data_IF_954958770766
#
_entry.id   IF_954958770766
#
_cell.length_a   1.000
_cell.length_b   1.000
_cell.length_c   1.000
_cell.angle_alpha   90.00
_cell.angle_beta   90.00
_cell.angle_gamma   90.00
#
_symmetry.space_group_name_H-M   'P 1'
#
loop_
_entity.id
_entity.type
_entity.pdbx_description
1 polymer ?
#
# COMPACT_ATOMS: atom_id res chain seq x y z
N UNK A 1 -0.76 -29.52 -13.33
CA UNK A 1 -0.57 -28.18 -12.39
C UNK A 1 -1.71 -28.03 -12.34
N UNK A 2 -2.06 -27.45 -10.78
CA UNK A 2 -3.08 -26.75 -10.61
C UNK A 2 -3.22 -25.22 -10.64
N UNK A 3 -4.14 -24.48 -11.57
CA UNK A 3 -4.08 -23.06 -11.69
C UNK A 3 -4.00 -22.32 -10.35
N UNK A 4 -3.23 -21.47 -10.28
CA UNK A 4 -3.52 -20.82 -9.11
C UNK A 4 -4.86 -19.63 -9.30
N UNK A 5 -5.61 -20.05 -8.34
CA UNK A 5 -6.88 -19.56 -8.04
C UNK A 5 -6.75 -17.78 -7.42
N UNK A 6 -7.33 -16.99 -9.04
CA UNK A 6 -7.02 -15.54 -8.29
C UNK A 6 -8.13 -15.74 -7.09
N UNK A 7 -7.30 -15.01 -6.02
CA UNK A 7 -8.33 -14.81 -4.79
C UNK A 7 -8.86 -13.58 -5.22
N UNK A 8 -10.05 -13.47 -5.57
CA UNK A 8 -10.78 -12.35 -6.17
C UNK A 8 -11.35 -11.76 -5.12
N UNK A 9 -10.69 -11.05 -3.64
CA UNK A 9 -11.08 -9.83 -2.59
C UNK A 9 -11.65 -8.80 -3.63
N UNK A 10 -13.10 -8.74 -2.89
CA UNK A 10 -13.85 -7.74 -3.04
C UNK A 10 -12.75 -6.33 -2.62
N UNK A 11 -13.13 -5.63 -3.53
CA UNK A 11 -12.80 -3.94 -3.38
C UNK A 11 -13.29 -3.84 -1.78
N UNK A 12 -12.11 -3.59 -0.68
CA UNK A 12 -12.84 -2.72 0.52
C UNK A 12 -12.59 -1.26 0.67
N UNK A 13 -13.74 -0.32 1.06
CA UNK A 13 -13.07 1.12 1.31
C UNK A 13 -13.86 1.05 2.87
N UNK A 14 -12.84 1.97 3.68
CA UNK A 14 -12.94 2.14 4.83
C UNK A 14 -12.90 3.43 4.83
N UNK A 15 -13.47 4.01 5.93
CA UNK A 15 -13.18 5.66 6.42
C UNK A 15 -12.63 5.59 7.92
N UNK A 16 -12.00 6.54 8.56
CA UNK A 16 -11.36 6.67 9.39
C UNK A 16 -11.76 7.76 10.34
N UNK A 17 -11.46 7.85 11.54
CA UNK A 17 -11.69 9.19 12.30
C UNK A 17 -10.40 9.57 12.43
N UNK A 18 -9.10 8.76 12.04
CA UNK A 18 -8.05 9.18 12.68
C UNK A 18 -6.89 8.20 11.65
N UNK A 19 -5.91 9.43 11.32
CA UNK A 19 -4.82 8.67 10.48
C UNK A 19 -4.09 7.85 11.34
N UNK A 20 -4.12 7.45 12.91
CA UNK A 20 -3.22 6.86 13.44
C UNK A 20 -4.31 5.09 12.84
N UNK A 21 -5.24 5.62 13.12
CA UNK A 21 -5.77 4.15 13.04
C UNK A 21 -6.21 3.75 11.28
N UNK A 22 -5.96 4.70 10.52
CA UNK A 22 -5.85 4.27 8.91
C UNK A 22 -4.09 3.89 8.99
N UNK A 23 -3.59 4.39 9.61
CA UNK A 23 -1.97 3.69 8.87
C UNK A 23 -1.88 2.40 10.16
N UNK A 24 -2.35 1.97 10.98
CA UNK A 24 -2.20 0.72 11.81
C UNK A 24 -2.76 -0.08 11.02
N UNK A 25 -4.25 -0.16 10.66
CA UNK A 25 -4.68 -1.18 9.56
C UNK A 25 -4.10 -1.26 8.29
N UNK A 26 -3.24 -0.13 7.56
CA UNK A 26 -2.98 -0.35 6.38
C UNK A 26 -1.13 -1.35 6.60
N UNK A 27 -0.62 -0.85 7.72
CA UNK A 27 0.26 -1.35 7.99
C UNK A 27 0.23 -3.26 8.47
N UNK A 28 -1.39 -3.36 8.90
CA UNK A 28 -1.29 -4.71 9.22
C UNK A 28 -1.47 -5.56 7.86
N UNK A 29 -2.62 -5.13 6.92
CA UNK A 29 -2.95 -5.40 5.50
C UNK A 29 -1.55 -5.79 4.80
N UNK A 30 -0.64 -4.45 4.99
CA UNK A 30 0.56 -4.77 3.90
C UNK A 30 1.77 -5.47 4.45
N UNK A 31 1.63 -5.88 6.17
CA UNK A 31 2.51 -6.40 6.26
C UNK A 31 2.11 -8.37 5.96
N UNK A 32 0.95 -8.66 6.50
CA UNK A 32 0.53 -9.79 5.64
C UNK A 32 0.45 -10.27 3.75
N UNK A 33 0.62 -8.94 3.59
CA UNK A 33 0.96 -9.30 2.01
C UNK A 33 2.41 -9.50 1.65
N UNK A 34 3.21 -8.61 2.63
CA UNK A 34 4.84 -8.92 2.17
C UNK A 34 5.37 -9.89 3.11
N UNK A 35 4.97 -10.36 3.77
CA UNK A 35 4.77 -12.07 4.59
C UNK A 35 4.71 -13.36 3.86
N UNK A 36 3.66 -12.77 2.80
CA UNK A 36 3.00 -14.04 1.77
C UNK A 36 4.21 -13.93 0.42
N UNK A 37 4.88 -13.05 0.21
CA UNK A 37 5.80 -13.15 -0.85
C UNK A 37 5.18 -12.12 -1.86
N UNK A 38 4.16 -11.67 -1.31
CA UNK A 38 3.26 -10.99 -2.50
C UNK A 38 3.92 -9.48 -2.61
N UNK A 39 3.08 -8.35 -3.33
CA UNK A 39 3.40 -7.01 -3.72
C UNK A 39 2.51 -6.13 -3.06
N UNK A 40 3.09 -5.23 -1.79
CA UNK A 40 1.97 -4.53 -1.82
C UNK A 40 2.21 -2.65 -2.62
N UNK A 41 1.21 -2.05 -2.55
CA UNK A 41 1.33 -1.19 -3.27
C UNK A 41 0.88 -0.09 -2.37
N UNK A 42 1.36 1.32 -2.41
CA UNK A 42 0.93 2.23 -1.76
C UNK A 42 0.93 3.59 -2.32
N UNK A 43 -0.14 4.52 -2.27
CA UNK A 43 -0.26 5.36 -2.81
C UNK A 43 -0.75 6.29 -1.96
N UNK A 44 -0.22 7.03 -1.17
CA UNK A 44 0.04 7.81 0.17
C UNK A 44 0.65 9.27 -0.13
N UNK A 45 0.43 10.36 0.80
CA UNK A 45 1.09 11.43 0.88
C UNK A 45 2.45 10.78 1.47
N UNK A 46 3.65 12.12 1.84
CA UNK A 46 4.56 11.93 2.16
C UNK A 46 4.90 11.51 3.75
N UNK A 47 3.91 12.25 4.74
CA UNK A 47 4.07 12.23 5.89
C UNK A 47 2.92 10.71 5.92
N UNK A 48 2.50 10.28 5.71
CA UNK A 48 1.76 9.06 5.80
C UNK A 48 2.65 7.69 5.44
N UNK A 49 2.92 8.04 4.20
CA UNK A 49 4.22 6.94 3.79
C UNK A 49 5.23 6.61 5.13
N UNK A 50 5.73 8.31 5.77
CA UNK A 50 6.70 7.97 6.56
C UNK A 50 6.41 7.40 7.81
N UNK A 51 5.09 7.67 8.37
CA UNK A 51 4.34 6.49 9.36
C UNK A 51 4.34 5.41 9.02
N UNK A 52 3.43 5.17 7.76
CA UNK A 52 3.49 3.76 7.77
C UNK A 52 4.98 2.68 7.71
N UNK A 53 5.79 3.39 7.42
CA UNK A 53 7.33 2.60 7.16
C UNK A 53 8.15 2.55 8.74
N UNK A 54 7.09 3.44 9.40
CA UNK A 54 8.08 3.37 10.70
C UNK A 54 7.00 2.11 11.26
N UNK A 55 5.74 1.81 11.14
CA UNK A 55 5.18 0.56 11.79
C UNK A 55 6.01 -0.64 10.92
N UNK A 56 6.15 -0.77 9.84
CA UNK A 56 6.18 -1.76 8.71
C UNK A 56 7.78 -2.44 9.50
N UNK A 57 8.43 -0.88 9.81
CA UNK A 57 9.88 -1.23 10.65
C UNK A 57 9.85 -2.14 11.77
N UNK A 58 9.01 -1.63 12.60
CA UNK A 58 9.04 -2.48 14.08
C UNK A 58 8.25 -3.69 13.72
N UNK A 59 7.57 -4.07 12.78
CA UNK A 59 7.44 -5.69 12.51
C UNK A 59 8.54 -6.81 12.64
N UNK A 60 9.12 -5.96 11.57
CA UNK A 60 11.26 -6.10 10.91
C UNK A 60 11.64 -6.04 12.09
N UNK A 61 11.71 -5.57 13.34
CA UNK A 61 12.38 -5.52 14.36
C UNK A 61 12.13 -6.65 15.84
N UNK A 62 10.90 -6.63 15.49
CA UNK A 62 10.28 -7.90 15.97
C UNK A 62 10.14 -9.24 15.74
N UNK A 63 10.50 -9.39 14.66
CA UNK A 63 11.02 -10.69 14.13
C UNK A 63 12.76 -11.17 14.36
N UNK A 64 13.41 -9.81 14.66
CA UNK A 64 15.03 -10.23 14.85
C UNK A 64 15.88 -10.49 13.51
N UNK A 65 15.11 -10.11 12.13
CA UNK A 65 14.93 -10.23 10.82
C UNK A 65 15.92 -8.98 10.37
N UNK A 66 16.82 -9.10 9.08
CA UNK A 66 17.34 -7.52 8.50
C UNK A 66 15.97 -7.69 7.35
N UNK A 67 15.85 -8.39 6.96
CA UNK A 67 14.84 -8.45 5.74
C UNK A 67 13.36 -9.38 6.59
N UNK A 68 12.60 -8.88 7.15
CA UNK A 68 11.68 -9.97 7.53
C UNK A 68 10.33 -10.18 6.73
N UNK A 69 10.53 -9.70 5.23
CA UNK A 69 9.22 -9.90 4.41
C UNK A 69 10.11 -10.33 2.95
N UNK A 70 9.45 -11.29 2.27
CA UNK A 70 10.23 -11.75 0.86
C UNK A 70 9.46 -11.38 -0.05
N UNK A 71 8.54 -10.08 0.22
CA UNK A 71 7.56 -9.71 -0.99
C UNK A 71 8.26 -8.20 -1.22
N UNK A 72 7.30 -7.82 -2.36
CA UNK A 72 8.33 -6.01 -2.16
C UNK A 72 6.97 -4.93 -2.14
N UNK A 73 7.78 -4.17 -1.85
CA UNK A 73 6.95 -2.63 -1.42
C UNK A 73 6.93 -1.93 -2.45
N UNK A 74 5.88 -1.20 -3.14
CA UNK A 74 5.93 -0.16 -3.82
C UNK A 74 5.53 1.25 -3.27
N UNK A 75 5.79 2.14 -3.13
CA UNK A 75 5.25 3.36 -3.03
C UNK A 75 5.64 4.44 -3.61
N UNK A 76 4.46 4.75 -4.05
CA UNK A 76 3.85 6.03 -4.86
C UNK A 76 3.49 7.20 -4.08
N UNK A 77 3.68 8.32 -4.16
CA UNK A 77 3.62 10.13 -3.76
C UNK A 77 2.11 9.89 -4.01
N UNK A 78 1.10 10.68 -3.18
CA UNK A 78 -0.40 11.04 -3.86
C UNK A 78 -0.55 11.48 -4.41
N UNK A 79 0.26 13.09 -4.53
CA UNK A 79 0.20 14.61 -5.14
C UNK A 79 0.16 14.17 -6.49
N UNK A 80 1.67 13.37 -6.54
CA UNK A 80 2.41 13.26 -7.98
C UNK A 80 1.71 12.22 -8.74
N UNK A 81 0.99 11.52 -8.28
CA UNK A 81 0.23 10.35 -8.73
C UNK A 81 -1.22 11.11 -9.28
N UNK A 82 -1.73 11.49 -8.63
CA UNK A 82 -3.45 12.52 -8.83
C UNK A 82 -3.07 13.21 -10.11
N UNK A 83 -1.65 13.54 -10.03
CA UNK A 83 -1.13 15.12 -10.69
C UNK A 83 -1.24 13.76 -12.07
N UNK A 84 -0.47 13.22 -12.34
CA UNK A 84 -0.27 12.38 -13.61
C UNK A 84 -1.27 12.68 -14.52
N UNK A 85 -2.77 11.98 -13.87
CA UNK A 85 -3.48 11.73 -14.65
C UNK A 85 -4.95 12.77 -14.29
N UNK A 86 -4.86 14.17 -14.35
CA UNK A 86 -5.68 15.08 -13.90
C UNK A 86 -6.27 16.19 -15.08
N UNK A 87 -6.60 16.05 -15.70
CA UNK A 87 -6.99 17.61 -16.16
C UNK A 87 -8.08 18.12 -16.40
N UNK A 88 -7.94 19.67 -16.29
CA UNK A 88 -8.54 20.63 -15.59
C UNK A 88 -9.81 20.54 -14.57
N UNK A 89 -8.97 20.18 -13.25
CA UNK A 89 -9.88 19.19 -12.11
C UNK A 89 -10.39 18.23 -12.33
N UNK A 90 -10.21 17.53 -13.36
CA UNK A 90 -10.68 16.56 -13.22
C UNK A 90 -9.81 14.56 -13.69
N UNK A 91 -9.90 13.89 -13.18
CA UNK A 91 -9.47 12.20 -13.86
C UNK A 91 -9.78 12.17 -15.27
N UNK A 92 -9.10 12.53 -16.25
CA UNK A 92 -8.92 11.82 -17.67
C UNK A 92 -8.03 9.97 -17.70
N UNK A 93 -10.16 9.83 -17.96
CA UNK A 93 -9.71 7.92 -18.39
C UNK A 93 -8.54 7.63 -19.80
N UNK A 94 -8.41 8.35 -20.46
CA UNK A 94 -7.00 8.65 -21.19
C UNK A 94 -5.55 8.66 -20.66
N UNK A 95 -5.03 9.05 -19.53
CA UNK A 95 -4.00 8.97 -19.11
C UNK A 95 -3.86 8.71 -18.15
N UNK A 96 -5.25 6.92 -17.91
CA UNK A 96 -5.03 5.86 -16.66
C UNK A 96 -3.53 4.62 -17.55
N UNK A 97 -3.50 4.62 -18.92
CA UNK A 97 -3.02 3.96 -20.48
C UNK A 97 -1.49 4.44 -19.96
N UNK A 98 -0.85 4.95 -19.16
CA UNK A 98 0.72 5.13 -19.64
C UNK A 98 1.01 5.12 -17.62
#
# INVERSE_FOLDING_TARGET
>A
MPVAAAHVAAPSIRFYDTDAILLDEAADFIDAALRAGGTGVVIATPPHVAQLRRRLAGFGSSTGRACWFPGRLVVLDAEGTLAAFMVDGQPDPQRFRD
#
